data_IF_552572259938
#
_entry.id   IF_552572259938
#
_cell.length_a   1.000
_cell.length_b   1.000
_cell.length_c   1.000
_cell.angle_alpha   90.00
_cell.angle_beta   90.00
_cell.angle_gamma   90.00
#
_symmetry.space_group_name_H-M   'P 1'
#
loop_
_entity.id
_entity.type
_entity.pdbx_description
1 polymer ?
#
# COMPACT_ATOMS: atom_id res chain seq x y z
N UNK A 1 -5.45 24.07 -7.01
CA UNK A 1 -4.83 22.75 -7.06
C UNK A 1 -5.40 21.76 -8.23
N UNK A 2 -4.33 21.38 -9.09
CA UNK A 2 -4.94 20.24 -9.60
C UNK A 2 -4.58 18.76 -9.40
N UNK A 3 -4.59 17.53 -10.21
CA UNK A 3 -4.71 16.43 -9.86
C UNK A 3 -2.73 16.26 -10.30
N UNK A 4 -2.25 15.71 -9.09
CA UNK A 4 -0.58 15.22 -9.38
C UNK A 4 -0.35 13.63 -9.69
N UNK A 5 0.18 13.83 -10.32
CA UNK A 5 1.16 12.44 -11.26
C UNK A 5 2.32 12.13 -10.15
N UNK A 6 3.07 11.58 -9.67
CA UNK A 6 4.51 11.57 -9.43
C UNK A 6 5.25 10.46 -10.15
N UNK A 7 6.72 10.61 -9.60
CA UNK A 7 7.66 9.94 -10.67
C UNK A 7 7.62 8.61 -9.61
N UNK A 8 7.68 7.52 -9.83
CA UNK A 8 7.44 5.57 -9.03
C UNK A 8 9.16 5.78 -8.60
N UNK A 9 9.25 5.22 -7.70
CA UNK A 9 10.44 4.94 -6.99
C UNK A 9 10.88 3.45 -6.70
N UNK A 10 11.34 2.94 -7.80
CA UNK A 10 11.49 1.46 -8.24
C UNK A 10 12.75 1.06 -6.59
N UNK A 11 12.06 -0.37 -6.48
CA UNK A 11 13.08 -0.90 -5.39
C UNK A 11 13.50 -2.45 -5.76
N UNK A 12 14.90 -1.96 -5.94
CA UNK A 12 15.49 -3.57 -6.50
C UNK A 12 15.39 -4.40 -5.28
N UNK A 13 15.28 -5.38 -5.16
CA UNK A 13 15.08 -6.60 -3.79
C UNK A 13 15.70 -7.81 -3.96
N UNK A 14 15.83 -8.84 -3.43
CA UNK A 14 16.05 -10.21 -3.39
C UNK A 14 15.08 -11.31 -4.03
N UNK A 15 13.80 -10.61 -3.57
CA UNK A 15 12.72 -11.18 -3.82
C UNK A 15 12.13 -10.85 -4.98
N UNK A 16 12.28 -9.61 -6.17
CA UNK A 16 11.40 -9.41 -6.64
C UNK A 16 11.73 -9.58 -8.40
N UNK A 17 10.34 -9.08 -8.63
CA UNK A 17 10.57 -9.82 -10.56
C UNK A 17 10.72 -8.92 -11.11
N UNK A 18 10.05 -9.37 -12.05
CA UNK A 18 9.96 -8.37 -13.56
C UNK A 18 8.47 -7.51 -13.91
N UNK A 19 7.46 -7.86 -13.31
CA UNK A 19 6.09 -7.61 -13.76
C UNK A 19 5.99 -5.85 -13.22
N UNK A 20 6.42 -5.48 -12.53
CA UNK A 20 6.44 -3.97 -12.71
C UNK A 20 6.72 -3.34 -13.57
N UNK A 21 7.78 -2.76 -14.11
CA UNK A 21 8.08 -2.05 -15.51
C UNK A 21 7.28 -2.35 -16.25
N UNK A 22 7.15 -3.50 -17.01
CA UNK A 22 5.88 -3.54 -18.19
C UNK A 22 4.22 -2.81 -17.52
N UNK A 23 3.94 -3.63 -16.76
CA UNK A 23 2.79 -3.14 -16.27
C UNK A 23 2.04 -1.69 -16.27
N UNK A 24 3.79 -1.10 -15.72
CA UNK A 24 3.55 0.26 -15.59
C UNK A 24 4.21 0.91 -17.01
N UNK A 25 4.34 0.28 -17.85
CA UNK A 25 4.61 1.04 -19.27
C UNK A 25 5.82 1.66 -18.59
N UNK A 26 6.76 1.38 -17.87
CA UNK A 26 7.86 1.92 -17.54
C UNK A 26 9.21 1.54 -18.27
N UNK A 27 10.20 2.36 -18.68
CA UNK A 27 11.25 1.84 -19.73
C UNK A 27 12.59 1.71 -18.44
N UNK A 28 12.99 0.77 -18.24
CA UNK A 28 14.08 0.62 -17.43
C UNK A 28 15.39 -0.49 -17.59
N UNK A 29 16.52 -0.26 -17.23
CA UNK A 29 17.10 -1.16 -17.24
C UNK A 29 17.42 -2.16 -15.76
N UNK A 30 16.77 -1.80 -14.93
CA UNK A 30 17.04 -2.58 -13.26
C UNK A 30 16.19 -3.59 -13.61
N UNK A 31 16.72 -4.53 -12.65
CA UNK A 31 16.04 -6.01 -12.54
C UNK A 31 15.70 -5.94 -11.19
N UNK A 32 15.04 -7.44 -11.03
CA UNK A 32 14.34 -8.02 -9.69
C UNK A 32 13.68 -6.54 -8.58
N UNK A 33 12.95 -5.75 -9.75
CA UNK A 33 12.46 -4.68 -8.90
C UNK A 33 10.81 -5.41 -8.41
N UNK A 34 11.07 -5.28 -6.80
CA UNK A 34 9.75 -5.96 -6.00
C UNK A 34 8.85 -4.91 -5.64
N UNK A 35 9.62 -3.51 -5.46
CA UNK A 35 8.73 -2.35 -4.83
C UNK A 35 8.67 -1.48 -6.10
N UNK A 36 7.62 -0.68 -6.45
CA UNK A 36 7.33 0.33 -7.03
C UNK A 36 6.53 1.60 -6.02
N UNK A 37 7.27 2.28 -5.32
CA UNK A 37 6.88 3.28 -4.25
C UNK A 37 5.78 4.51 -5.18
N UNK A 38 4.67 4.30 -4.98
CA UNK A 38 3.87 5.22 -6.16
C UNK A 38 3.29 6.59 -5.65
N UNK A 39 3.46 6.76 -4.20
CA UNK A 39 3.25 7.94 -3.29
C UNK A 39 3.82 7.74 -1.86
N UNK A 40 4.84 8.34 -2.13
CA UNK A 40 5.68 8.35 -0.35
C UNK A 40 5.64 9.59 0.64
N UNK A 41 5.37 9.69 1.29
CA UNK A 41 6.02 10.68 2.73
C UNK A 41 6.99 10.15 3.37
N UNK A 42 7.28 9.08 3.13
CA UNK A 42 8.67 8.60 4.18
C UNK A 42 10.15 9.51 4.04
N UNK A 43 10.48 9.75 4.85
CA UNK A 43 11.82 10.53 4.53
C UNK A 43 12.69 10.37 4.40
N UNK A 44 13.40 10.65 3.13
CA UNK A 44 14.66 10.61 2.60
C UNK A 44 14.09 9.61 1.11
N UNK A 45 12.88 9.73 1.06
CA UNK A 45 11.69 8.76 -0.37
C UNK A 45 10.98 9.35 -0.51
N UNK A 46 10.95 10.55 -0.12
CA UNK A 46 9.66 11.38 -0.71
C UNK A 46 9.33 11.59 -2.07
N UNK A 47 7.76 11.40 -2.66
CA UNK A 47 7.70 11.49 -3.63
C UNK A 47 7.77 12.43 -4.54
N UNK A 48 8.33 12.61 -5.66
CA UNK A 48 8.48 13.97 -6.46
C UNK A 48 7.29 13.67 -7.50
N UNK A 49 6.88 14.91 -7.95
CA UNK A 49 5.67 15.64 -8.32
C UNK A 49 6.26 15.84 -9.86
N UNK A 50 5.42 14.63 -10.74
CA UNK A 50 6.17 14.71 -12.36
C UNK A 50 4.95 15.61 -13.43
N UNK A 51 4.09 16.37 -13.34
CA UNK A 51 3.02 17.05 -13.70
C UNK A 51 3.01 18.54 -13.59
N UNK A 52 2.60 19.49 -14.56
CA UNK A 52 2.19 20.49 -14.40
C UNK A 52 3.62 21.83 -13.82
N UNK A 53 2.97 22.32 -12.71
CA UNK A 53 3.71 23.88 -12.54
C UNK A 53 4.49 23.72 -11.07
N UNK A 54 4.27 22.52 -10.24
CA UNK A 54 4.82 21.72 -9.63
C UNK A 54 5.74 20.34 -9.80
N UNK A 55 6.06 20.12 -10.93
CA UNK A 55 6.94 19.33 -11.44
C UNK A 55 8.15 19.42 -10.61
N UNK A 56 9.17 18.38 -9.81
CA UNK A 56 9.84 18.38 -9.38
C UNK A 56 10.36 18.30 -7.92
N UNK A 57 8.99 19.25 -7.89
CA UNK A 57 9.04 19.17 -6.06
C UNK A 57 8.53 17.96 -5.63
N UNK A 58 8.98 18.02 -3.55
CA UNK A 58 8.46 16.72 -3.22
C UNK A 58 7.02 17.31 -3.01
N UNK A 59 6.33 15.88 -2.15
CA UNK A 59 4.92 16.00 -1.82
C UNK A 59 5.46 16.23 -0.67
N UNK A 60 6.40 16.30 0.54
CA UNK A 60 6.64 17.09 1.85
C UNK A 60 6.53 18.82 1.59
N UNK A 61 7.14 18.99 0.10
CA UNK A 61 7.29 20.88 0.29
C UNK A 61 5.56 21.08 -0.37
N UNK A 62 5.13 20.30 -1.13
CA UNK A 62 3.72 20.59 -1.29
C UNK A 62 2.62 20.97 -0.11
N UNK A 63 3.03 19.76 0.91
CA UNK A 63 2.24 19.81 2.17
C UNK A 63 2.53 20.56 3.10
N UNK A 64 3.47 21.38 3.28
CA UNK A 64 3.97 22.21 3.41
C UNK A 64 3.78 23.49 3.31
N UNK A 65 3.84 23.91 1.60
CA UNK A 65 3.10 25.21 1.39
C UNK A 65 2.35 24.67 1.54
N UNK A 66 0.95 24.34 1.00
CA UNK A 66 0.04 23.96 1.00
C UNK A 66 -1.50 23.85 2.02
N UNK A 67 -0.40 22.99 2.92
CA UNK A 67 -1.10 22.42 4.01
C UNK A 67 -2.54 21.81 3.95
N UNK A 68 -3.80 22.00 5.18
CA UNK A 68 -5.17 21.48 4.75
C UNK A 68 -5.85 21.89 3.36
N UNK A 69 -5.27 22.40 2.69
CA UNK A 69 -5.60 22.86 1.42
C UNK A 69 -5.17 21.53 0.69
N UNK A 70 -3.89 20.80 0.80
CA UNK A 70 -3.85 19.33 -0.56
C UNK A 70 -4.12 18.59 0.30
N UNK A 71 -4.22 17.99 1.52
CA UNK A 71 -4.48 16.89 2.69
C UNK A 71 -5.50 17.01 3.59
N UNK A 72 -6.21 18.01 3.62
CA UNK A 72 -7.63 18.39 4.41
C UNK A 72 -6.85 19.12 5.64
N UNK A 73 -7.92 19.57 6.23
CA UNK A 73 -7.64 20.25 7.36
C UNK A 73 -7.62 19.90 9.04
N UNK A 74 -8.11 18.77 9.07
CA UNK A 74 -8.07 18.29 10.09
C UNK A 74 -6.85 16.98 10.13
N UNK A 75 -6.45 16.43 8.73
CA UNK A 75 -5.85 15.74 8.41
C UNK A 75 -3.99 16.28 8.96
N UNK A 76 -3.60 17.57 7.90
CA UNK A 76 -2.41 18.39 8.65
C UNK A 76 -2.76 18.56 9.93
N UNK A 77 -3.75 18.90 10.61
CA UNK A 77 -3.67 19.35 12.11
C UNK A 77 -3.04 17.74 12.57
N UNK A 78 -3.44 17.05 12.77
CA UNK A 78 -3.04 15.11 13.00
C UNK A 78 -1.50 15.27 12.09
N UNK A 79 -0.94 15.22 11.15
CA UNK A 79 0.30 14.52 10.46
C UNK A 79 1.38 15.73 10.41
N UNK A 80 0.82 17.52 10.48
CA UNK A 80 1.76 18.02 9.92
C UNK A 80 2.15 18.17 8.63
N UNK A 81 3.70 18.35 8.40
CA UNK A 81 4.11 18.54 7.03
C UNK A 81 4.43 17.17 6.13
N UNK A 82 4.21 15.73 7.48
CA UNK A 82 4.48 14.62 6.33
C UNK A 82 3.08 13.72 6.05
N UNK A 83 3.26 13.73 4.54
CA UNK A 83 2.38 12.98 3.86
C UNK A 83 1.77 11.50 4.32
N UNK A 84 0.35 11.03 5.01
CA UNK A 84 -0.30 9.95 6.14
C UNK A 84 0.71 8.87 5.71
N UNK A 85 0.08 8.71 4.02
CA UNK A 85 0.45 7.07 3.29
C UNK A 85 1.75 6.87 2.41
N UNK A 86 1.72 5.68 2.41
CA UNK A 86 2.71 5.18 1.89
C UNK A 86 2.36 3.78 0.82
N UNK A 87 2.44 4.89 -0.86
CA UNK A 87 1.10 3.32 -1.30
C UNK A 87 2.45 2.89 -2.22
N UNK A 88 1.98 1.50 -2.41
CA UNK A 88 3.28 0.49 -3.48
C UNK A 88 2.64 -0.34 -4.21
N UNK A 89 3.23 -0.53 -5.56
CA UNK A 89 3.05 -1.89 -6.26
C UNK A 89 3.88 -2.78 -5.62
N UNK A 90 3.86 -3.95 -5.61
CA UNK A 90 4.53 -4.99 -5.21
C UNK A 90 4.59 -6.64 -6.24
N UNK A 91 5.91 -7.04 -6.32
CA UNK A 91 6.43 -7.82 -7.52
C UNK A 91 7.35 -9.05 -6.69
N UNK A 92 5.86 -10.17 -5.77
CA UNK A 92 6.84 -11.30 -5.49
C UNK A 92 7.43 -12.63 -6.21
N UNK A 93 8.73 -12.31 -6.82
CA UNK A 93 8.87 -13.47 -7.49
C UNK A 93 8.98 -14.51 -6.51
N UNK A 94 9.99 -14.36 -5.32
CA UNK A 94 9.83 -15.61 -3.95
C UNK A 94 9.06 -14.95 -2.92
N UNK A 95 8.98 -15.47 -2.17
CA UNK A 95 8.62 -14.80 -0.50
C UNK A 95 9.29 -13.91 0.14
N UNK A 96 8.49 -12.59 0.23
CA UNK A 96 9.08 -11.90 0.93
C UNK A 96 9.31 -12.63 2.67
N UNK A 97 10.23 -12.36 3.34
CA UNK A 97 10.20 -12.41 4.65
C UNK A 97 8.53 -12.45 5.67
N UNK A 98 8.63 -13.27 6.65
CA UNK A 98 7.48 -13.15 7.63
C UNK A 98 7.93 -12.18 8.22
N UNK A 99 7.07 -11.49 8.71
CA UNK A 99 7.44 -9.89 9.44
C UNK A 99 5.97 -9.60 9.98
N UNK A 100 6.32 -8.33 11.04
CA UNK A 100 5.18 -7.75 12.01
C UNK A 100 5.60 -6.27 11.92
N UNK A 101 4.72 -5.75 11.48
CA UNK A 101 4.82 -4.21 12.30
C UNK A 101 4.43 -3.80 13.63
N UNK A 102 4.98 -2.63 14.14
CA UNK A 102 4.62 -2.25 15.55
C UNK A 102 3.53 -1.19 15.51
N UNK A 103 2.84 -1.13 16.04
CA UNK A 103 1.62 -0.02 16.94
C UNK A 103 2.34 1.13 16.54
N UNK A 104 1.34 2.41 16.96
CA UNK A 104 1.55 3.87 16.69
C UNK A 104 2.25 4.20 18.04
N UNK A 105 2.11 3.47 19.42
CA UNK A 105 2.96 3.37 20.73
C UNK A 105 3.87 2.74 20.91
N UNK A 106 3.89 1.50 19.87
CA UNK A 106 5.39 0.75 19.90
C UNK A 106 6.81 1.26 19.22
N UNK A 107 6.24 2.19 17.86
CA UNK A 107 6.82 3.00 16.93
C UNK A 107 7.43 4.11 17.67
N UNK A 108 6.12 5.04 18.13
CA UNK A 108 7.11 6.05 18.83
C UNK A 108 8.41 5.87 19.49
N UNK A 109 7.84 5.10 20.92
CA UNK A 109 8.62 4.30 21.66
C UNK A 109 10.15 3.99 21.65
N UNK A 110 10.22 3.38 20.20
CA UNK A 110 11.66 2.44 20.06
C UNK A 110 12.06 3.32 18.63
N UNK A 111 11.18 3.87 17.92
CA UNK A 111 11.81 4.36 16.73
C UNK A 111 11.49 5.99 16.49
N UNK A 112 10.90 6.17 17.31
CA UNK A 112 10.21 7.92 17.13
C UNK A 112 9.96 8.23 16.01
N UNK A 113 8.45 7.16 15.40
CA UNK A 113 8.08 7.13 13.91
C UNK A 113 6.48 6.46 14.38
N UNK A 114 5.81 5.95 13.18
CA UNK A 114 4.66 6.08 13.48
C UNK A 114 4.47 4.38 13.33
N UNK A 115 3.39 3.89 13.25
CA UNK A 115 3.16 1.83 13.24
C UNK A 115 2.74 1.93 11.89
N UNK A 116 2.25 0.92 11.74
CA UNK A 116 2.40 0.54 9.77
C UNK A 116 0.93 -0.62 9.88
N UNK A 117 0.06 -0.03 9.96
CA UNK A 117 -1.51 -0.65 10.00
C UNK A 117 -1.39 -0.39 8.31
N UNK A 118 -1.60 -1.74 6.95
CA UNK A 118 -1.74 -1.98 5.81
C UNK A 118 -3.08 -2.78 5.33
N UNK A 119 -3.56 -2.45 3.69
CA UNK A 119 -3.84 -3.41 3.45
C UNK A 119 -3.18 -3.78 2.15
N UNK A 120 -3.63 -5.03 1.60
CA UNK A 120 -2.97 -5.41 0.35
C UNK A 120 -4.53 -6.04 -0.17
N UNK A 121 -4.65 -5.10 -1.76
CA UNK A 121 -5.38 -5.52 -2.69
C UNK A 121 -4.55 -6.56 -3.73
N UNK A 122 -5.25 -7.74 -4.13
CA UNK A 122 -4.16 -8.76 -5.19
C UNK A 122 -4.69 -8.38 -6.44
N UNK A 123 -3.47 -7.64 -6.95
CA UNK A 123 -3.87 -7.02 -8.58
C UNK A 123 -3.93 -7.98 -9.33
N UNK A 124 -2.80 -9.37 -9.56
CA UNK A 124 -2.26 -10.72 -9.75
C UNK A 124 -1.81 -11.73 -9.22
N UNK A 125 -2.28 -12.53 -9.58
CA UNK A 125 -1.61 -13.93 -8.42
C UNK A 125 -1.25 -14.93 -10.18
N UNK A 126 0.04 -15.69 -10.02
CA UNK A 126 0.44 -16.56 -10.88
C UNK A 126 -0.20 -17.70 -10.09
N UNK A 127 -0.22 -18.67 -10.87
CA UNK A 127 -0.50 -19.96 -10.50
C UNK A 127 0.13 -20.85 -9.05
N UNK A 128 -0.23 -20.83 -7.99
CA UNK A 128 0.25 -21.40 -6.97
C UNK A 128 0.56 -20.00 -5.99
N UNK A 129 -0.21 -18.80 -6.10
CA UNK A 129 0.44 -17.37 -5.87
C UNK A 129 -0.22 -17.91 -4.13
N UNK A 130 0.89 -17.77 -3.08
CA UNK A 130 0.02 -17.64 -1.70
C UNK A 130 0.77 -16.24 -0.59
N UNK A 131 -0.22 -16.15 0.23
CA UNK A 131 0.22 -15.40 1.13
C UNK A 131 -0.01 -15.83 2.71
N UNK A 132 0.82 -15.54 3.79
CA UNK A 132 0.34 -16.06 5.10
C UNK A 132 -0.04 -14.94 5.99
N UNK A 133 -1.31 -14.70 6.54
CA UNK A 133 -1.69 -13.23 7.17
C UNK A 133 -2.04 -14.41 8.92
N UNK A 134 -2.13 -14.03 9.72
CA UNK A 134 -2.09 -13.86 11.25
C UNK A 134 -1.99 -15.82 11.53
N UNK A 135 -2.06 -15.88 12.90
CA UNK A 135 -1.96 -17.36 13.54
C UNK A 135 -3.35 -18.37 13.10
N UNK A 136 -2.65 -19.25 13.09
CA UNK A 136 -3.94 -20.22 12.83
C UNK A 136 -4.13 -21.56 13.79
N UNK A 137 -3.59 -21.21 15.26
CA UNK A 137 -3.33 -21.19 16.06
C UNK A 137 -3.02 -20.76 17.28
N UNK A 138 -3.43 -20.34 18.70
CA UNK A 138 -2.88 -19.61 19.56
C UNK A 138 -1.68 -20.01 20.33
N UNK A 139 -1.21 -19.29 20.30
CA UNK A 139 0.75 -19.27 20.61
C UNK A 139 1.28 -18.60 21.76
N UNK A 140 1.81 -18.74 22.76
CA UNK A 140 2.23 -17.83 23.70
C UNK A 140 3.67 -17.38 23.22
N UNK A 141 4.11 -16.04 23.86
CA UNK A 141 5.43 -15.16 23.40
C UNK A 141 6.51 -16.25 23.27
N UNK A 142 6.78 -17.09 24.41
CA UNK A 142 7.91 -17.62 25.03
C UNK A 142 7.96 -18.50 23.50
N UNK A 143 6.46 -19.25 22.81
CA UNK A 143 6.39 -20.53 22.23
C UNK A 143 7.02 -19.95 20.69
N UNK A 144 6.40 -18.75 20.51
CA UNK A 144 6.82 -17.99 19.26
C UNK A 144 8.37 -17.92 18.89
N UNK A 145 9.03 -17.12 20.32
CA UNK A 145 10.85 -17.39 19.98
C UNK A 145 11.18 -18.88 19.88
N UNK A 146 10.63 -19.78 20.31
CA UNK A 146 10.99 -21.11 20.27
C UNK A 146 10.69 -21.96 18.88
N UNK A 147 10.14 -21.33 18.02
CA UNK A 147 9.10 -21.64 16.79
C UNK A 147 10.40 -20.80 15.50
N UNK A 148 10.62 -19.56 16.25
CA UNK A 148 11.49 -18.66 15.13
C UNK A 148 13.23 -19.68 15.55
N UNK A 149 13.42 -19.91 16.66
CA UNK A 149 14.70 -20.70 16.86
C UNK A 149 14.70 -21.96 16.16
N UNK A 150 13.98 -22.81 16.15
CA UNK A 150 13.65 -23.94 15.55
C UNK A 150 13.08 -23.99 13.92
N UNK A 151 12.94 -22.66 13.18
CA UNK A 151 12.23 -22.60 11.93
C UNK A 151 10.97 -22.98 11.73
N UNK A 152 10.35 -23.14 12.87
CA UNK A 152 8.54 -23.99 12.49
C UNK A 152 7.52 -22.86 12.76
N UNK A 153 8.15 -21.95 12.44
CA UNK A 153 6.87 -20.51 12.89
C UNK A 153 5.60 -20.31 11.86
N UNK A 154 6.21 -21.41 10.68
CA UNK A 154 5.42 -21.67 9.47
C UNK A 154 4.24 -22.05 9.88
N UNK A 155 4.64 -23.24 10.52
CA UNK A 155 3.59 -24.12 11.02
C UNK A 155 2.29 -23.67 11.37
N UNK A 156 2.67 -22.55 12.20
CA UNK A 156 1.60 -21.43 13.41
C UNK A 156 1.30 -20.44 12.22
N UNK A 157 1.18 -20.09 10.87
CA UNK A 157 0.44 -19.44 10.55
C UNK A 157 -0.34 -19.77 9.34
N UNK A 158 -1.52 -19.14 9.19
CA UNK A 158 -2.78 -19.30 8.22
C UNK A 158 -2.22 -19.03 6.87
N UNK A 159 -2.19 -20.20 6.35
CA UNK A 159 -1.69 -19.82 4.44
C UNK A 159 -2.84 -19.67 3.67
N UNK A 160 -2.89 -18.42 2.92
CA UNK A 160 -4.07 -18.61 1.83
C UNK A 160 -3.26 -18.69 0.18
N UNK A 161 -4.35 -19.54 -0.65
CA UNK A 161 -3.90 -19.38 -2.24
C UNK A 161 -4.51 -18.09 -2.17
N UNK A 162 -4.55 -17.28 -2.86
CA UNK A 162 -5.06 -15.83 -3.74
C UNK A 162 -5.37 -16.17 -5.22
N UNK A 163 -6.26 -15.39 -5.28
CA UNK A 163 -6.36 -14.66 -6.66
C UNK A 163 -6.76 -13.33 -7.00
N UNK A 164 -6.51 -12.64 -8.04
CA UNK A 164 -7.04 -11.12 -8.16
C UNK A 164 -8.21 -10.84 -7.81
N UNK A 165 -7.94 -9.60 -6.73
CA UNK A 165 -9.32 -9.31 -6.54
C UNK A 165 -9.40 -9.73 -4.92
N UNK A 166 -8.86 -9.83 -4.47
CA UNK A 166 -8.67 -10.87 -3.02
C UNK A 166 -7.99 -9.69 -2.53
N UNK A 167 -8.60 -9.20 -1.23
CA UNK A 167 -8.32 -8.37 -0.26
C UNK A 167 -8.14 -8.48 1.23
N UNK A 168 -6.71 -8.55 2.15
CA UNK A 168 -6.57 -8.69 3.43
C UNK A 168 -6.30 -7.20 3.83
N UNK A 169 -6.80 -7.09 5.01
CA UNK A 169 -6.65 -5.89 6.30
C UNK A 169 -5.37 -6.59 7.21
N UNK A 170 -4.58 -6.26 7.23
CA UNK A 170 -3.30 -5.94 8.03
C UNK A 170 -3.19 -5.31 9.34
N UNK A 171 -4.25 -5.18 10.35
CA UNK A 171 -3.51 -4.37 11.43
C UNK A 171 -2.19 -4.29 12.00
N UNK A 172 -1.30 -3.41 12.32
CA UNK A 172 -0.17 -3.42 13.56
C UNK A 172 -0.37 -4.66 14.32
N UNK A 173 0.51 -5.19 14.06
CA UNK A 173 0.78 -6.68 15.19
C UNK A 173 0.08 -8.29 14.68
N UNK A 174 -0.24 -7.94 13.13
CA UNK A 174 -0.85 -9.08 12.40
C UNK A 174 0.77 -9.75 11.94
N UNK A 175 1.05 -11.09 12.19
CA UNK A 175 2.49 -11.62 11.51
C UNK A 175 1.81 -11.72 9.94
N UNK A 176 2.60 -11.41 8.97
CA UNK A 176 2.41 -11.66 7.16
C UNK A 176 3.62 -12.27 6.83
N UNK A 177 2.83 -12.56 6.09
CA UNK A 177 3.86 -12.29 4.70
C UNK A 177 3.65 -12.66 3.33
N UNK A 178 3.99 -11.92 1.98
CA UNK A 178 3.66 -11.90 0.53
C UNK A 178 4.03 -12.71 0.28
N UNK A 179 3.69 -14.35 -0.21
CA UNK A 179 4.09 -15.40 -0.88
C UNK A 179 4.69 -15.21 -2.50
N UNK A 180 5.78 -16.40 -3.03
CA UNK A 180 5.62 -15.66 -4.57
C UNK A 180 4.45 -16.08 -5.36
N UNK A 181 4.76 -15.37 -6.36
CA UNK A 181 3.35 -15.40 -7.52
C UNK A 181 2.35 -14.18 -6.96
N UNK A 182 2.37 -13.34 -5.94
CA UNK A 182 1.61 -12.08 -5.69
C UNK A 182 2.46 -11.27 -6.40
N UNK A 183 1.41 -10.28 -7.30
CA UNK A 183 1.21 -9.03 -7.51
C UNK A 183 0.70 -8.02 -6.72
N UNK A 184 0.16 -7.21 -6.06
CA UNK A 184 0.27 -6.75 -4.87
C UNK A 184 0.12 -5.01 -4.93
N UNK A 185 -1.26 -4.21 -4.67
CA UNK A 185 -1.25 -3.13 -4.85
C UNK A 185 -1.49 -3.06 -2.89
N UNK A 186 -0.62 -2.30 -2.03
CA UNK A 186 -0.35 -1.93 -0.83
C UNK A 186 -0.66 -0.60 -0.66
N UNK A 187 -1.41 -0.08 0.45
CA UNK A 187 -1.77 0.96 0.64
C UNK A 187 -1.59 1.11 2.12
N UNK A 188 -1.06 1.78 3.01
CA UNK A 188 -0.07 1.61 4.22
C UNK A 188 0.13 3.15 4.72
N UNK A 189 0.02 3.60 6.51
CA UNK A 189 0.65 4.32 7.04
C UNK A 189 2.00 4.57 6.40
N UNK A 190 2.72 5.69 6.84
CA UNK A 190 3.86 6.18 6.06
C UNK A 190 4.48 5.61 7.39
N UNK A 191 4.96 4.54 7.11
CA UNK A 191 6.41 4.15 7.85
C UNK A 191 6.93 2.54 7.24
N UNK A 192 8.29 2.73 7.13
CA UNK A 192 8.63 1.48 6.72
C UNK A 192 9.54 0.45 7.68
N UNK A 193 8.93 0.47 8.96
CA UNK A 193 9.24 -0.20 10.04
C UNK A 193 9.23 -1.70 9.97
N UNK A 194 9.81 -2.36 9.65
CA UNK A 194 9.70 -3.94 9.85
C UNK A 194 10.41 -4.84 11.08
N UNK A 195 9.56 -5.63 11.95
CA UNK A 195 10.52 -6.34 12.44
C UNK A 195 10.69 -7.84 11.74
N UNK A 196 11.65 -8.72 10.99
CA UNK A 196 11.67 -9.78 10.52
C UNK A 196 12.01 -10.74 11.39
N UNK A 197 10.64 -11.56 11.13
CA UNK A 197 10.67 -12.96 11.95
C UNK A 197 11.14 -13.94 11.01
N UNK A 198 11.33 -14.40 9.80
CA UNK A 198 12.06 -15.41 9.65
C UNK A 198 12.16 -15.20 8.11
N UNK A 199 13.33 -15.43 7.22
CA UNK A 199 13.89 -15.26 5.91
C UNK A 199 14.63 -16.17 5.18
N UNK A 200 14.15 -17.43 5.65
CA UNK A 200 13.84 -18.71 4.75
C UNK A 200 15.96 -19.24 5.11
N UNK A 201 16.51 -18.54 4.86
CA UNK A 201 17.96 -18.67 5.34
C UNK A 201 18.23 -18.03 3.90
N UNK A 202 18.05 -17.26 3.38
CA UNK A 202 18.44 -16.27 2.25
C UNK A 202 19.30 -15.50 2.79
N UNK A 203 20.49 -14.82 0.99
CA UNK A 203 21.37 -14.01 1.49
C UNK A 203 20.11 -12.37 0.80
N UNK A 204 21.06 -12.02 1.65
CA UNK A 204 20.04 -9.88 0.97
C UNK A 204 21.40 -9.97 -0.54
N UNK A 205 21.02 -8.71 -0.57
CA UNK A 205 21.90 -8.38 -1.98
C UNK A 205 23.51 -7.86 -1.87
N UNK A 206 23.76 -7.89 -0.43
CA UNK A 206 25.11 -7.01 0.20
C UNK A 206 25.51 -8.94 0.00
N UNK A 207 25.05 -10.35 -0.07
CA UNK A 207 25.63 -11.22 0.29
C UNK A 207 25.74 -12.13 1.52
N UNK A 208 24.98 -11.15 2.63
CA UNK A 208 24.63 -11.35 3.97
C UNK A 208 23.26 -11.88 4.00
N UNK A 209 23.31 -12.73 5.66
CA UNK A 209 21.93 -12.97 5.97
C UNK A 209 20.82 -11.54 6.39
N UNK A 210 19.89 -11.75 6.09
CA UNK A 210 19.04 -10.26 6.60
C UNK A 210 18.78 -10.22 8.10
N UNK A 211 19.11 -9.67 8.54
CA UNK A 211 18.87 -9.23 10.34
C UNK A 211 17.31 -9.54 10.62
N UNK A 212 17.29 -10.40 11.70
CA UNK A 212 15.83 -11.32 12.44
C UNK A 212 15.84 -10.26 13.43
N UNK A 213 14.55 -9.76 13.75
CA UNK A 213 14.45 -9.01 15.22
C UNK A 213 13.25 -9.66 15.69
N UNK A 214 13.47 -10.50 16.30
CA UNK A 214 12.88 -12.01 16.91
C UNK A 214 12.15 -10.90 18.39
N UNK A 215 13.36 -10.65 19.13
CA UNK A 215 12.89 -9.90 20.65
C UNK A 215 12.11 -8.47 20.11
N UNK A 216 12.20 -7.69 19.14
CA UNK A 216 11.09 -6.70 18.52
C UNK A 216 9.75 -6.88 18.45
N UNK A 217 9.81 -8.10 17.38
CA UNK A 217 8.96 -8.43 16.84
C UNK A 217 7.79 -9.11 17.85
N UNK A 218 8.20 -10.23 19.37
CA UNK A 218 7.79 -10.83 20.54
C UNK A 218 6.70 -10.07 20.93
N UNK A 219 7.02 -8.78 21.05
CA UNK A 219 6.40 -7.51 21.51
C UNK A 219 5.57 -6.43 20.93
N UNK A 220 5.56 -7.05 19.67
CA UNK A 220 4.26 -6.35 18.51
C UNK A 220 3.47 -7.15 18.27
N UNK A 221 4.03 -8.40 18.07
CA UNK A 221 2.60 -9.33 17.60
C UNK A 221 1.48 -9.66 18.37
N UNK A 222 0.42 -9.39 17.60
CA UNK A 222 -0.98 -10.18 18.27
C UNK A 222 -0.99 -10.90 18.13
N UNK A 223 -1.17 -11.84 19.17
CA UNK A 223 -1.45 -13.58 19.92
C UNK A 223 -2.56 -14.21 19.78
N UNK A 224 -3.55 -13.46 18.97
CA UNK A 224 -4.83 -13.40 19.05
C UNK A 224 -4.97 -14.20 17.55
N UNK A 225 -6.06 -15.50 17.68
CA UNK A 225 -6.46 -16.47 16.27
C UNK A 225 -8.04 -15.51 16.14
N UNK A 226 -7.62 -15.55 14.78
CA UNK A 226 -9.21 -14.56 14.60
C UNK A 226 -10.05 -15.42 13.28
N UNK A 227 -11.41 -15.37 13.14
CA UNK A 227 -12.14 -16.58 12.68
C UNK A 227 -12.13 -16.32 11.02
N UNK A 228 -11.58 -15.14 10.29
CA UNK A 228 -11.12 -14.68 9.12
C UNK A 228 -10.24 -13.67 9.46
N UNK A 229 -9.07 -13.84 8.20
CA UNK A 229 -8.32 -13.13 7.84
C UNK A 229 -8.29 -12.30 6.68
N UNK A 230 -9.00 -12.91 5.56
CA UNK A 230 -9.31 -12.21 4.24
C UNK A 230 -10.16 -11.08 4.34
N UNK A 231 -10.27 -10.31 3.52
CA UNK A 231 -11.86 -8.98 3.88
C UNK A 231 -12.37 -9.73 2.76
N UNK A 232 -13.44 -10.11 3.27
CA UNK A 232 -14.67 -10.04 1.98
C UNK A 232 -15.69 -8.52 2.21
N UNK A 233 -15.72 -8.63 0.64
CA UNK A 233 -16.91 -7.45 -0.21
C UNK A 233 -17.63 -7.83 -1.23
N UNK A 234 -18.47 -7.45 -1.73
CA UNK A 234 -19.39 -7.51 -3.19
C UNK A 234 -18.78 -6.77 -3.69
N UNK A 235 -18.31 -7.43 -4.89
CA UNK A 235 -18.10 -6.48 -6.18
C UNK A 235 -19.44 -6.09 -6.89
N UNK A 236 -19.54 -5.09 -7.01
CA UNK A 236 -20.64 -4.07 -7.80
C UNK A 236 -19.85 -3.46 -9.19
N UNK A 237 -20.68 -3.72 -10.30
CA UNK A 237 -19.92 -3.08 -11.48
C UNK A 237 -20.57 -1.38 -11.76
N UNK A 238 -19.42 -0.48 -11.88
CA UNK A 238 -20.22 0.96 -12.23
C UNK A 238 -20.67 1.64 -10.99
N UNK A 239 -20.41 1.12 -9.81
CA UNK A 239 -20.43 1.33 -8.30
C UNK A 239 -18.91 1.62 -7.40
N UNK A 240 -19.17 2.40 -6.07
CA UNK A 240 -18.25 2.11 -5.25
C UNK A 240 -18.29 1.08 -4.40
N UNK A 241 -17.01 0.37 -4.67
CA UNK A 241 -17.26 -0.55 -3.17
C UNK A 241 -15.92 -0.69 -2.23
N UNK A 242 -16.57 -0.67 -1.34
CA UNK A 242 -15.23 -0.31 0.12
C UNK A 242 -15.14 -1.49 0.58
N UNK A 243 -13.93 -1.58 0.44
CA UNK A 243 -12.65 -2.50 0.72
C UNK A 243 -12.59 -3.04 2.21
N UNK A 244 -11.80 -1.43 3.01
CA UNK A 244 -11.01 -1.39 4.27
C UNK A 244 -11.46 0.41 4.87
N UNK A 245 -12.24 0.18 5.95
CA UNK A 245 -12.37 1.64 6.81
C UNK A 245 -11.85 1.32 7.71
N UNK A 246 -10.67 2.16 8.33
CA UNK A 246 -10.15 2.25 9.47
C UNK A 246 -9.83 3.36 10.10
N UNK A 247 -8.88 3.05 10.91
CA UNK A 247 -8.32 5.16 11.61
C UNK A 247 -7.61 5.35 11.11
N UNK A 248 -6.55 4.66 10.03
CA UNK A 248 -5.48 5.65 9.35
C UNK A 248 -5.94 5.47 7.50
N UNK A 249 -7.36 4.77 7.26
CA UNK A 249 -7.64 4.92 5.53
C UNK A 249 -8.77 4.51 5.26
N UNK A 250 -9.50 5.10 4.63
CA UNK A 250 -10.53 3.91 4.07
C UNK A 250 -10.33 4.07 2.59
N UNK A 251 -10.42 3.31 1.94
CA UNK A 251 -9.99 2.40 0.72
C UNK A 251 -10.86 1.53 0.41
N UNK A 252 -11.62 1.95 -1.33
CA UNK A 252 -12.61 1.59 -2.55
C UNK A 252 -12.28 1.11 -3.75
N UNK A 253 -12.58 -0.03 -4.17
CA UNK A 253 -12.27 -0.36 -5.53
C UNK A 253 -13.55 0.04 -5.83
N UNK A 254 -13.45 0.16 -7.49
CA UNK A 254 -13.96 0.70 -8.84
C UNK A 254 -13.72 -0.27 -10.03
N UNK A 255 -14.73 -0.65 -10.57
CA UNK A 255 -14.70 -1.77 -11.41
C UNK A 255 -15.96 -1.12 -12.98
N UNK A 256 -15.43 -0.04 -13.14
CA UNK A 256 -15.61 0.76 -14.71
C UNK A 256 -16.17 0.50 -16.08
N UNK A 257 -16.94 0.49 -16.60
CA UNK A 257 -17.10 0.05 -17.88
C UNK A 257 -17.84 1.72 -18.69
N UNK A 258 -18.42 2.29 -17.21
CA UNK A 258 -18.92 3.48 -17.63
C UNK A 258 -18.47 4.72 -16.76
N UNK A 259 -18.85 5.99 -17.27
CA UNK A 259 -18.31 7.42 -16.43
C UNK A 259 -18.74 7.47 -15.19
N UNK A 260 -17.97 7.17 -14.29
CA UNK A 260 -18.22 7.80 -12.44
C UNK A 260 -17.96 8.85 -11.79
N UNK A 261 -18.56 9.29 -11.29
CA UNK A 261 -18.46 10.55 -10.36
C UNK A 261 -18.57 10.28 -9.10
N UNK A 262 -17.43 10.75 -8.37
CA UNK A 262 -17.36 10.62 -7.04
C UNK A 262 -17.25 11.97 -6.56
N UNK A 263 -18.59 12.45 -5.52
CA UNK A 263 -18.66 13.53 -4.94
C UNK A 263 -17.41 13.44 -4.03
N UNK A 264 -16.78 15.01 -3.48
CA UNK A 264 -15.91 14.87 -2.60
C UNK A 264 -16.43 16.22 -1.87
N UNK A 265 -17.27 16.58 -2.06
CA UNK A 265 -17.56 17.93 -0.95
C UNK A 265 -17.75 18.45 0.40
N UNK A 266 -17.91 16.97 1.06
CA UNK A 266 -17.94 16.79 2.04
C UNK A 266 -16.55 16.07 2.79
N UNK A 267 -15.92 16.25 1.91
CA UNK A 267 -14.75 15.25 2.32
C UNK A 267 -13.43 16.21 2.60
N UNK A 268 -13.15 16.16 4.19
CA UNK A 268 -11.59 17.02 4.45
C UNK A 268 -10.98 15.97 4.41
N UNK A 269 -9.93 15.63 3.11
CA UNK A 269 -8.91 15.06 2.82
C UNK A 269 -8.68 14.66 1.37
N UNK A 270 -7.21 14.50 0.81
CA UNK A 270 -7.40 14.18 -0.01
C UNK A 270 -7.82 13.01 -0.76
N UNK A 271 -7.87 12.55 -1.63
CA UNK A 271 -7.79 11.10 -2.29
C UNK A 271 -7.07 11.15 -3.36
N UNK A 272 -6.25 9.70 -3.08
CA UNK A 272 -5.26 8.69 -4.06
C UNK A 272 -5.71 7.91 -5.30
N UNK A 273 -5.96 8.28 -6.03
CA UNK A 273 -6.29 6.94 -6.73
C UNK A 273 -5.18 6.15 -7.50
N UNK A 274 -5.23 4.98 -7.76
CA UNK A 274 -4.13 4.09 -8.44
C UNK A 274 -5.27 3.67 -9.34
N UNK A 275 -4.85 3.32 -10.85
CA UNK A 275 -5.39 2.47 -11.81
C UNK A 275 -4.86 1.29 -11.83
N UNK A 276 -5.86 0.30 -11.47
CA UNK A 276 -5.54 -1.40 -11.50
C UNK A 276 -5.15 -1.83 -12.47
N UNK A 277 -5.88 -2.05 -13.38
CA UNK A 277 -6.46 -2.34 -14.77
C UNK A 277 -7.08 -1.21 -15.85
N UNK A 278 -6.88 -1.06 -17.18
CA UNK A 278 -7.66 -0.91 -17.97
C UNK A 278 -6.85 0.66 -18.46
N UNK A 279 -7.45 1.67 -18.53
CA UNK A 279 -7.13 2.88 -19.09
C UNK A 279 -8.16 3.53 -18.96
N UNK A 280 -7.98 5.63 -19.22
CA UNK A 280 -9.39 6.07 -19.15
C UNK A 280 -8.78 7.51 -18.79
N UNK A 281 -9.77 8.31 -18.46
CA UNK A 281 -9.59 9.57 -18.17
C UNK A 281 -10.29 10.11 -16.83
N UNK A 282 -9.49 11.14 -15.92
CA UNK A 282 -9.46 11.46 -14.89
C UNK A 282 -9.96 13.03 -14.70
N UNK A 283 -10.85 13.55 -14.37
CA UNK A 283 -11.55 15.18 -14.48
C UNK A 283 -11.95 15.45 -12.93
N UNK A 284 -10.80 16.54 -12.82
CA UNK A 284 -11.15 17.16 -11.33
C UNK A 284 -12.08 18.58 -11.52
N UNK A 285 -13.50 18.15 -10.59
CA UNK A 285 -14.65 19.10 -11.15
C UNK A 285 -13.96 20.95 -10.77
N UNK A 286 -12.72 21.10 -10.06
CA UNK A 286 -12.16 22.31 -9.77
C UNK A 286 -11.50 22.67 -10.69
N UNK A 287 -10.98 21.90 -11.59
CA UNK A 287 -10.13 22.51 -13.11
C UNK A 287 -10.14 21.28 -13.90
N UNK A 288 -11.25 21.90 -14.58
CA UNK A 288 -12.01 20.66 -16.10
C UNK A 288 -10.97 21.20 -17.11
N UNK A 289 -10.07 22.04 -17.14
CA UNK A 289 -9.31 22.07 -18.06
C UNK A 289 -8.00 20.89 -18.09
N UNK A 290 -7.86 20.42 -16.29
CA UNK A 290 -6.80 19.39 -16.31
C UNK A 290 -7.38 18.52 -16.34
N UNK A 291 -7.81 17.57 -17.79
CA UNK A 291 -8.36 16.24 -17.60
C UNK A 291 -6.98 15.33 -17.94
N UNK A 292 -6.61 14.93 -17.18
CA UNK A 292 -5.36 13.75 -16.72
C UNK A 292 -5.91 12.19 -17.70
N UNK A 293 -4.96 11.81 -18.42
CA UNK A 293 -5.15 10.46 -18.81
C UNK A 293 -4.40 9.35 -17.32
N UNK A 294 -4.99 7.98 -17.20
CA UNK A 294 -4.90 7.56 -16.56
C UNK A 294 -4.86 6.13 -17.31
N UNK A 295 -3.85 5.22 -17.34
CA UNK A 295 -3.65 3.60 -17.28
C UNK A 295 -3.28 2.94 -16.28
N UNK A 296 -3.23 1.78 -16.12
CA UNK A 296 -2.88 0.16 -15.14
C UNK A 296 -1.22 0.79 -14.89
N UNK A 297 -1.31 0.80 -13.45
CA UNK A 297 0.13 1.03 -12.46
C UNK A 297 0.47 2.72 -12.82
N UNK A 298 -0.57 3.44 -12.99
CA UNK A 298 -0.05 5.23 -12.70
C UNK A 298 -0.74 5.12 -11.18
N UNK A 299 -0.99 6.09 -10.64
CA UNK A 299 -0.91 6.54 -8.88
C UNK A 299 -1.02 8.12 -9.61
N UNK A 300 -2.47 8.73 -8.95
CA UNK A 300 -2.97 10.27 -8.86
C UNK A 300 -3.11 10.59 -7.34
N UNK A 301 -2.81 11.99 -6.92
CA UNK A 301 -3.93 12.47 -5.90
C UNK A 301 -4.10 13.64 -6.53
N UNK A 302 -5.46 13.46 -5.73
CA UNK A 302 -6.65 14.75 -5.79
C UNK A 302 -6.38 15.45 -4.79
N UNK A 303 -6.28 16.78 -4.88
CA UNK A 303 -5.90 17.52 -3.36
C UNK A 303 -7.59 17.73 -2.93
N UNK A 304 -7.25 17.88 -1.48
CA UNK A 304 -8.63 18.20 -1.00
C UNK A 304 -9.33 19.17 -1.13
N UNK A 305 -8.85 20.34 -2.03
CA UNK A 305 -9.84 21.32 -2.25
C UNK A 305 -10.73 21.23 -3.61
N UNK A 306 -10.47 19.90 -3.91
CA UNK A 306 -11.45 19.02 -5.02
C UNK A 306 -12.57 18.68 -4.50
N UNK A 307 -14.08 19.22 -5.23
CA UNK A 307 -15.30 19.17 -4.85
C UNK A 307 -15.82 17.71 -5.75
N UNK A 308 -15.31 17.19 -6.37
CA UNK A 308 -15.60 16.34 -6.99
C UNK A 308 -14.98 15.46 -8.28
N UNK A 309 -14.91 14.55 -8.34
CA UNK A 309 -13.81 14.06 -9.87
C UNK A 309 -14.82 13.28 -10.56
N UNK A 310 -14.50 12.57 -12.09
CA UNK A 310 -15.04 12.09 -12.78
C UNK A 310 -14.34 10.93 -13.31
N UNK A 311 -14.47 9.89 -13.29
CA UNK A 311 -13.40 8.71 -13.88
C UNK A 311 -14.21 8.26 -15.29
N UNK A 312 -13.98 8.43 -16.44
CA UNK A 312 -14.40 8.15 -17.49
C UNK A 312 -13.20 6.97 -18.47
N UNK A 313 -13.56 5.75 -18.40
CA UNK A 313 -13.26 4.24 -18.99
C UNK A 313 -12.58 4.74 -20.33
N UNK A 314 -12.02 4.02 -20.77
CA UNK A 314 -11.84 3.50 -22.65
C UNK A 314 -12.46 2.81 -23.13
N UNK A 315 -12.21 1.72 -22.46
CA UNK A 315 -13.05 -0.02 -22.58
C UNK A 315 -12.71 -0.07 -21.19
N UNK A 316 -12.96 0.04 -20.22
CA UNK A 316 -12.94 -0.66 -18.67
C UNK A 316 -12.12 -0.30 -18.21
N UNK A 317 -12.18 0.06 -16.98
CA UNK A 317 -10.60 0.91 -15.63
C UNK A 317 -11.18 0.05 -14.44
N UNK A 318 -10.36 -0.37 -13.96
CA UNK A 318 -10.31 -0.55 -12.48
C UNK A 318 -9.55 0.18 -11.91
N UNK A 319 -9.84 1.06 -10.58
CA UNK A 319 -9.68 1.62 -9.91
C UNK A 319 -9.54 1.20 -8.18
N UNK A 320 -8.59 1.85 -7.50
CA UNK A 320 -8.57 1.68 -5.94
C UNK A 320 -8.58 3.08 -5.65
N UNK A 321 -8.91 3.60 -4.64
CA UNK A 321 -9.06 4.84 -4.42
C UNK A 321 -8.76 4.86 -2.82
N UNK A 322 -7.69 5.83 -1.92
CA UNK A 322 -7.83 5.82 -0.75
C UNK A 322 -7.87 7.14 -0.24
N UNK A 323 -8.44 7.63 1.08
CA UNK A 323 -8.44 8.73 1.51
C UNK A 323 -8.27 8.51 3.37
N UNK A 324 -8.12 9.47 4.19
CA UNK A 324 -8.05 9.77 5.61
C UNK A 324 -9.85 10.20 5.90
N UNK A 325 -10.21 9.11 6.88
CA UNK A 325 -11.78 9.80 7.24
C UNK A 325 -11.51 10.23 8.28
#
# INVERSE_FOLDING_TARGET
MYPLKFRPILKTVVWGGEKIAPYKEVVTDQHNIGESWELSGVKGHESVIANGEFEGKTITELVEQFKGKLVGEKVYANTGNEFPLLIKFIDAKSDLSIQVHPDDELAAKRHNSKGKTEMWYVVGADEGAHLLSGLSEKITPDEYVKRVENNTITDVLTNFNVNAGDVFFLPAGRIHAIGTGCFIAEIQQTSDITYRIYDYGRLGLDGKPRELHTELAKDAIDYNVYPEYKTNYVEKKDDENVLVECKYFTTSQYDLDKPFTKDLSDLDSFLVVMCIEGRGTLTDHEDQDHTLTLHQGETVLIPATSKGVTFTPSSGMKLITSYIG
#
